data_IF_985310069626
#
_entry.id   IF_985310069626
#
_cell.length_a   1.000
_cell.length_b   1.000
_cell.length_c   1.000
_cell.angle_alpha   90.00
_cell.angle_beta   90.00
_cell.angle_gamma   90.00
#
_symmetry.space_group_name_H-M   'P 1'
#
loop_
_entity.id
_entity.type
_entity.pdbx_description
1 polymer ?
#
# COMPACT_ATOMS: atom_id res chain seq x y z
N UNK A 1 -25.62 -3.45 28.36
CA UNK A 1 -24.41 -3.97 28.12
C UNK A 1 -23.62 -3.35 27.03
N UNK A 2 -22.83 -2.69 27.15
CA UNK A 2 -21.58 -2.15 26.24
C UNK A 2 -20.68 -2.34 26.29
N UNK A 3 -20.10 -3.60 25.80
CA UNK A 3 -18.48 -3.95 25.62
C UNK A 3 -18.12 -4.72 24.76
N UNK A 4 -18.46 -4.51 23.51
CA UNK A 4 -17.22 -4.87 22.13
C UNK A 4 -16.46 -3.83 21.01
N UNK A 5 -17.15 -2.79 21.14
CA UNK A 5 -16.30 -1.94 19.82
C UNK A 5 -15.15 -1.17 20.84
N UNK A 6 -14.81 -1.48 21.61
CA UNK A 6 -12.99 -1.27 22.00
C UNK A 6 -12.09 -2.12 21.60
N UNK A 7 -11.72 -3.52 21.64
CA UNK A 7 -10.66 -4.24 20.84
C UNK A 7 -10.42 -3.97 19.48
N UNK A 8 -10.86 -3.64 18.25
CA UNK A 8 -10.75 -3.73 17.18
C UNK A 8 -10.47 -2.02 16.80
N UNK A 9 -10.72 -1.54 17.47
CA UNK A 9 -9.86 0.34 17.22
C UNK A 9 -8.33 0.15 17.98
N UNK A 10 -8.68 -0.57 19.02
CA UNK A 10 -7.36 -0.83 19.77
C UNK A 10 -6.40 -1.94 18.58
N UNK A 11 -6.65 -2.35 18.32
CA UNK A 11 -5.56 -3.65 17.25
C UNK A 11 -5.07 -2.86 16.37
N UNK A 12 -6.15 -2.21 15.34
CA UNK A 12 -5.70 -1.09 14.04
C UNK A 12 -5.10 -0.25 14.73
N UNK A 13 -4.95 0.64 15.71
CA UNK A 13 -4.15 1.22 16.01
C UNK A 13 -3.12 1.23 17.07
N UNK A 14 -3.00 -0.24 17.20
CA UNK A 14 -1.64 -0.40 17.53
C UNK A 14 -0.64 -1.32 16.33
N UNK A 15 -1.39 -1.38 15.71
CA UNK A 15 -0.55 -2.19 13.94
C UNK A 15 -0.32 -0.88 13.48
N UNK A 16 -0.90 0.37 13.18
CA UNK A 16 0.16 1.73 12.92
C UNK A 16 0.80 2.03 13.36
N UNK A 17 0.59 1.91 14.99
CA UNK A 17 2.16 2.75 15.97
C UNK A 17 3.05 1.21 15.97
N UNK A 18 3.16 0.34 15.74
CA UNK A 18 4.31 -0.27 15.80
C UNK A 18 4.68 -0.42 14.11
N UNK A 19 3.70 0.18 12.97
CA UNK A 19 4.84 0.42 11.59
C UNK A 19 5.26 1.83 12.32
N UNK A 20 4.39 3.02 12.73
CA UNK A 20 5.49 4.59 12.96
C UNK A 20 6.91 3.97 13.53
N UNK A 21 7.15 2.93 14.72
CA UNK A 21 7.77 2.98 15.57
C UNK A 21 8.92 2.28 14.78
N UNK A 22 8.84 1.29 14.21
CA UNK A 22 10.20 1.40 12.83
C UNK A 22 10.49 1.66 11.92
N UNK A 23 10.12 3.14 12.13
CA UNK A 23 10.54 4.28 11.12
C UNK A 23 11.69 5.23 11.95
N UNK A 24 11.87 5.05 13.50
CA UNK A 24 12.63 6.06 14.13
C UNK A 24 14.10 5.60 14.07
N UNK A 25 15.06 6.35 13.65
CA UNK A 25 16.37 5.75 13.56
C UNK A 25 16.93 5.35 14.88
N UNK A 26 17.54 4.25 14.86
CA UNK A 26 18.74 4.27 15.97
C UNK A 26 19.45 5.40 16.58
N UNK A 27 19.58 5.50 18.12
CA UNK A 27 20.39 6.78 18.64
C UNK A 27 21.18 7.17 18.15
N UNK A 28 22.20 7.13 17.47
CA UNK A 28 23.14 7.19 17.24
C UNK A 28 23.52 8.59 16.30
N UNK A 29 22.60 9.54 16.12
CA UNK A 29 22.44 10.89 15.54
C UNK A 29 22.46 11.46 16.16
N UNK A 30 22.31 11.26 17.43
CA UNK A 30 22.43 12.83 18.30
C UNK A 30 23.29 13.31 18.92
N UNK A 31 24.56 13.31 18.37
CA UNK A 31 25.85 13.66 18.66
C UNK A 31 26.79 15.10 17.81
N UNK A 32 26.03 15.39 17.03
CA UNK A 32 25.96 16.70 16.16
C UNK A 32 25.71 17.81 16.28
N UNK A 33 25.29 18.17 17.63
CA UNK A 33 24.48 19.36 17.62
C UNK A 33 25.22 20.12 19.21
N UNK A 34 26.51 20.27 19.64
CA UNK A 34 26.94 21.22 20.21
C UNK A 34 27.87 22.34 19.39
N UNK A 35 27.45 23.53 18.92
CA UNK A 35 27.85 24.51 18.24
C UNK A 35 26.98 25.50 18.45
N UNK A 36 27.30 27.23 19.10
CA UNK A 36 26.61 27.86 19.53
C UNK A 36 25.97 28.66 18.40
N UNK A 37 24.79 29.48 18.47
CA UNK A 37 23.53 30.13 18.25
C UNK A 37 24.50 31.44 17.47
N UNK A 38 22.68 32.94 17.13
CA UNK A 38 23.47 33.02 16.16
C UNK A 38 23.75 34.82 16.50
N UNK A 39 24.32 35.23 15.28
CA UNK A 39 24.93 36.37 15.02
C UNK A 39 23.61 37.23 14.18
N UNK A 40 22.77 38.08 14.86
CA UNK A 40 21.83 39.10 13.72
C UNK A 40 22.73 40.33 13.01
N UNK A 41 22.80 39.83 11.35
CA UNK A 41 22.90 40.80 10.56
C UNK A 41 21.22 41.65 9.89
N UNK A 42 21.08 42.77 9.90
CA UNK A 42 19.71 43.37 9.01
C UNK A 42 20.56 43.52 7.77
N UNK A 43 19.48 42.88 6.69
CA UNK A 43 19.70 43.21 5.64
C UNK A 43 18.11 43.08 4.50
N UNK A 44 17.87 43.89 4.15
CA UNK A 44 16.37 43.88 3.76
C UNK A 44 15.99 42.50 2.90
N UNK A 45 14.57 42.43 2.79
CA UNK A 45 13.98 41.24 1.87
C UNK A 45 14.17 41.59 0.48
N UNK A 46 14.92 40.41 -0.47
CA UNK A 46 14.37 40.73 -1.81
C UNK A 46 12.79 40.47 -2.28
N UNK A 47 12.34 41.07 -3.17
CA UNK A 47 10.67 41.93 -3.81
C UNK A 47 10.79 40.19 -4.42
N UNK A 48 10.74 39.15 -4.61
CA UNK A 48 10.81 38.45 -5.19
C UNK A 48 10.15 36.89 -4.70
N UNK A 49 9.21 37.59 -3.64
CA UNK A 49 8.49 36.25 -2.95
C UNK A 49 6.71 36.88 -3.20
N UNK A 50 6.83 37.69 -4.19
CA UNK A 50 5.15 37.93 -5.07
C UNK A 50 5.29 37.67 -6.04
N UNK A 51 5.11 36.09 -6.58
CA UNK A 51 4.07 35.20 -7.63
C UNK A 51 4.46 33.83 -7.53
N UNK A 52 3.13 33.08 -7.06
CA UNK A 52 2.37 32.17 -7.64
C UNK A 52 1.44 31.28 -6.08
N UNK A 53 0.18 31.99 -6.60
CA UNK A 53 -0.76 30.93 -7.02
C UNK A 53 -0.81 30.02 -5.62
N UNK A 54 -1.60 29.32 -4.38
CA UNK A 54 -2.34 28.60 -3.93
C UNK A 54 -2.45 27.70 -5.14
N UNK A 55 -1.66 26.23 -4.96
CA UNK A 55 -2.00 24.81 -6.05
C UNK A 55 -1.29 23.93 -5.27
N UNK A 56 -2.18 22.76 -4.84
CA UNK A 56 -1.96 21.75 -3.98
C UNK A 56 -1.01 20.62 -4.24
N UNK A 57 -0.31 20.91 -2.89
CA UNK A 57 1.12 20.34 -2.77
C UNK A 57 1.35 19.45 -3.88
N UNK A 58 1.91 19.32 -4.83
CA UNK A 58 2.59 19.18 -6.24
C UNK A 58 2.73 17.65 -6.21
N UNK A 59 2.46 16.83 -6.63
CA UNK A 59 2.89 15.46 -7.44
C UNK A 59 4.09 15.51 -7.81
N UNK A 60 4.57 15.91 -7.65
CA UNK A 60 6.07 16.14 -8.33
C UNK A 60 7.10 14.87 -7.97
N UNK A 61 7.10 14.12 -9.15
CA UNK A 61 8.31 12.94 -8.69
C UNK A 61 9.68 13.50 -9.49
N UNK A 62 9.72 14.88 -9.62
CA UNK A 62 10.94 14.85 -10.07
C UNK A 62 12.18 14.70 -8.88
N UNK A 63 13.35 14.30 -9.83
CA UNK A 63 14.60 14.15 -9.53
C UNK A 63 14.69 14.81 -8.29
N UNK A 64 14.81 16.36 -8.03
CA UNK A 64 14.94 17.35 -6.65
C UNK A 64 13.75 16.89 -5.88
N UNK A 65 12.65 16.49 -6.14
CA UNK A 65 11.87 16.40 -5.41
C UNK A 65 11.78 15.56 -3.96
N UNK A 66 11.25 16.49 -2.90
CA UNK A 66 11.26 15.73 -1.66
C UNK A 66 10.75 14.52 -1.25
N UNK A 67 9.84 14.13 -2.08
CA UNK A 67 9.17 12.56 -2.28
C UNK A 67 8.74 12.55 -3.79
N UNK A 68 10.12 11.13 -3.96
CA UNK A 68 9.95 10.86 -5.92
C UNK A 68 9.57 10.13 -6.14
N UNK A 69 8.14 9.80 -5.07
CA UNK A 69 6.78 8.81 -5.15
C UNK A 69 7.51 6.97 -4.84
N UNK A 70 7.27 6.17 -4.02
CA UNK A 70 7.40 4.85 -3.64
C UNK A 70 8.20 4.07 -4.15
N UNK A 71 7.91 3.84 -6.17
CA UNK A 71 8.39 3.32 -6.75
C UNK A 71 9.98 3.58 -7.07
N UNK A 72 9.72 5.16 -7.39
CA UNK A 72 11.99 5.61 -7.81
C UNK A 72 12.53 5.28 -6.15
N UNK A 73 12.03 5.70 -5.18
CA UNK A 73 12.59 5.51 -4.15
C UNK A 73 12.93 3.45 -4.05
N UNK A 74 12.35 3.14 -4.13
CA UNK A 74 12.31 1.10 -4.36
C UNK A 74 13.11 0.77 -5.23
N UNK A 75 13.32 1.47 -6.51
CA UNK A 75 14.14 1.23 -7.39
C UNK A 75 15.25 1.55 -7.16
N UNK A 76 15.66 2.61 -6.87
CA UNK A 76 17.12 3.25 -5.95
C UNK A 76 17.67 2.39 -4.99
N UNK A 77 16.61 1.96 -4.08
CA UNK A 77 17.23 0.59 -3.08
C UNK A 77 17.48 -0.81 -3.73
N UNK A 78 16.54 -0.95 -4.59
CA UNK A 78 17.23 -2.25 -5.24
C UNK A 78 18.38 -1.90 -6.01
N UNK A 79 18.68 -0.71 -6.58
CA UNK A 79 20.26 -0.50 -7.33
C UNK A 79 21.39 -1.02 -6.07
N UNK A 80 21.34 -0.46 -4.74
CA UNK A 80 22.27 -0.63 -3.54
C UNK A 80 22.53 -2.33 -3.77
N UNK A 81 21.66 -3.24 -4.15
CA UNK A 81 22.13 -4.46 -3.92
C UNK A 81 22.05 -5.25 -5.24
N UNK A 82 21.75 -4.30 -6.41
CA UNK A 82 21.76 -5.34 -7.46
C UNK A 82 22.50 -4.62 -8.82
N UNK A 83 23.74 -4.72 -9.00
CA UNK A 83 24.26 -3.74 -9.82
C UNK A 83 23.77 -3.48 -11.41
N UNK A 84 23.07 -4.45 -11.60
CA UNK A 84 22.51 -4.52 -13.20
C UNK A 84 21.38 -3.55 -13.43
N UNK A 85 20.38 -3.37 -12.14
CA UNK A 85 19.81 -2.28 -11.52
C UNK A 85 20.20 -0.58 -11.62
N UNK A 86 21.65 -0.87 -10.94
CA UNK A 86 22.22 0.29 -10.85
C UNK A 86 22.75 0.70 -12.15
N UNK A 87 23.64 0.13 -13.29
CA UNK A 87 23.96 0.15 -14.58
C UNK A 87 22.61 0.62 -15.28
N UNK A 88 21.55 -0.20 -15.18
CA UNK A 88 20.58 0.30 -15.92
C UNK A 88 19.49 1.54 -15.92
N UNK A 89 19.93 2.19 -14.24
CA UNK A 89 19.26 3.03 -13.64
C UNK A 89 20.61 4.61 -13.89
N UNK A 90 21.46 4.47 -14.38
CA UNK A 90 22.53 5.11 -14.37
C UNK A 90 22.47 5.86 -16.07
N UNK A 91 22.67 4.42 -16.67
CA UNK A 91 22.81 4.54 -18.36
C UNK A 91 21.65 4.04 -19.56
N UNK A 92 20.96 3.64 -18.83
CA UNK A 92 20.01 2.71 -19.86
C UNK A 92 18.89 4.03 -20.29
N UNK A 93 18.59 3.70 -21.27
CA UNK A 93 17.57 4.60 -22.17
C UNK A 93 16.39 4.85 -21.18
N UNK A 94 15.94 6.28 -21.14
CA UNK A 94 14.11 6.63 -21.05
C UNK A 94 13.41 5.80 -20.76
N UNK A 95 13.31 4.75 -21.62
CA UNK A 95 12.28 3.40 -21.54
C UNK A 95 12.58 2.52 -20.79
N UNK A 96 13.99 1.89 -20.76
CA UNK A 96 14.48 0.98 -19.88
C UNK A 96 14.94 1.32 -18.15
N UNK A 97 14.47 2.89 -17.82
CA UNK A 97 14.00 2.90 -16.32
C UNK A 97 13.35 3.19 -15.75
N UNK A 98 12.13 2.16 -16.24
CA UNK A 98 11.23 1.85 -15.83
C UNK A 98 9.96 3.09 -14.97
N UNK A 99 10.18 4.38 -15.32
CA UNK A 99 10.11 5.36 -14.42
C UNK A 99 8.43 6.24 -15.22
N UNK A 100 8.28 5.62 -16.59
CA UNK A 100 6.78 6.20 -17.01
C UNK A 100 5.22 5.75 -16.33
N UNK A 101 4.34 6.46 -15.66
CA UNK A 101 3.43 5.69 -15.23
C UNK A 101 3.07 4.91 -15.83
N UNK A 102 2.67 4.44 -16.94
CA UNK A 102 2.16 3.43 -17.53
C UNK A 102 2.91 2.65 -17.26
N UNK A 103 4.57 2.32 -17.36
CA UNK A 103 5.00 1.08 -16.96
C UNK A 103 5.24 0.67 -15.44
N UNK A 104 5.05 1.69 -14.77
CA UNK A 104 5.14 1.36 -13.51
C UNK A 104 3.64 1.10 -13.02
N UNK A 105 2.58 1.44 -13.80
CA UNK A 105 0.71 0.75 -13.25
C UNK A 105 0.86 -0.46 -13.72
N UNK A 106 1.78 -0.75 -14.81
CA UNK A 106 1.40 -2.54 -15.60
C UNK A 106 2.26 -3.24 -14.44
N UNK A 107 3.42 -2.68 -14.08
CA UNK A 107 4.32 -3.82 -13.24
C UNK A 107 3.26 -3.49 -11.94
N UNK A 108 2.51 -3.02 -11.00
CA UNK A 108 2.02 -3.08 -10.01
C UNK A 108 0.44 -3.42 -10.45
N UNK A 109 0.12 -3.74 -11.49
CA UNK A 109 -1.03 -4.30 -11.80
C UNK A 109 -0.55 -6.06 -11.77
N UNK A 110 0.91 -6.49 -12.41
CA UNK A 110 1.31 -7.96 -12.71
C UNK A 110 1.78 -8.23 -11.21
N UNK A 111 2.39 -7.38 -10.77
CA UNK A 111 2.21 -7.77 -9.31
C UNK A 111 1.32 -8.38 -8.07
N UNK A 112 0.13 -7.93 -7.96
CA UNK A 112 -1.29 -7.60 -8.06
C UNK A 112 -1.73 -9.06 -8.41
N UNK A 113 -1.70 -9.12 -9.48
CA UNK A 113 -2.53 -10.43 -10.36
C UNK A 113 -1.52 -11.73 -9.36
N UNK A 114 0.18 -11.27 -9.89
CA UNK A 114 0.81 -12.68 -9.21
C UNK A 114 -0.09 -13.13 -7.59
N UNK A 115 -0.29 -11.62 -6.55
CA UNK A 115 -0.42 -12.35 -5.60
C UNK A 115 -1.56 -12.65 -5.09
N UNK A 116 -2.59 -12.35 -5.94
CA UNK A 116 -4.17 -13.16 -6.08
C UNK A 116 -4.02 -14.74 -6.67
N UNK A 117 -3.08 -14.77 -7.52
CA UNK A 117 -2.67 -15.98 -7.32
C UNK A 117 -2.12 -16.80 -6.85
N UNK A 118 -1.37 -16.14 -6.04
CA UNK A 118 -0.49 -16.90 -4.72
C UNK A 118 -1.54 -17.08 -3.73
N UNK A 119 -2.61 -16.37 -3.40
CA UNK A 119 -3.53 -15.99 -2.64
C UNK A 119 -4.63 -17.64 -2.91
N UNK A 120 -4.81 -17.65 -4.17
CA UNK A 120 -6.06 -18.82 -5.24
C UNK A 120 -5.05 -19.85 -4.37
N UNK A 121 -4.34 -20.14 -4.96
CA UNK A 121 -2.77 -21.57 -4.64
C UNK A 121 -3.23 -21.77 -3.56
N UNK A 122 -2.78 -20.99 -2.78
CA UNK A 122 -2.85 -20.85 -1.28
C UNK A 122 -3.82 -21.42 -0.65
N UNK A 123 -5.03 -21.16 -1.31
CA UNK A 123 -6.71 -21.76 -0.73
C UNK A 123 -6.64 -23.28 -1.07
N UNK A 124 -6.45 -23.29 -2.39
CA UNK A 124 -6.55 -24.58 -3.19
C UNK A 124 -8.35 -24.92 -3.15
N UNK A 125 -8.33 -26.61 -2.55
CA UNK A 125 -9.57 -26.83 -2.81
C UNK A 125 -9.73 -27.05 -0.56
N UNK A 126 -9.65 -25.93 -0.31
CA UNK A 126 -9.94 -25.81 1.26
C UNK A 126 -11.31 -24.79 1.62
N UNK A 127 -12.05 -24.87 2.68
CA UNK A 127 -13.31 -24.12 2.50
C UNK A 127 -12.74 -22.55 3.22
N UNK A 128 -13.39 -21.82 2.95
CA UNK A 128 -12.91 -20.33 3.21
C UNK A 128 -13.86 -19.38 3.39
N UNK A 129 -13.81 -19.00 3.92
CA UNK A 129 -15.18 -17.42 4.21
C UNK A 129 -15.04 -15.91 3.81
N UNK A 130 -15.72 -15.14 3.32
CA UNK A 130 -15.47 -13.61 2.49
C UNK A 130 -15.86 -13.01 3.41
N UNK A 131 -14.64 -11.85 3.44
CA UNK A 131 -15.25 -10.53 4.28
C UNK A 131 -15.02 -9.71 3.28
N UNK A 132 -16.21 -8.81 3.83
CA UNK A 132 -16.35 -7.01 2.98
C UNK A 132 -16.82 -6.36 4.11
N UNK A 133 -16.25 -4.99 4.03
CA UNK A 133 -16.13 -3.97 4.68
C UNK A 133 -16.48 -3.05 3.30
N UNK A 134 -17.28 -2.26 3.73
CA UNK A 134 -17.96 -0.91 2.93
C UNK A 134 -17.33 0.41 3.29
N UNK A 135 -16.39 1.12 2.04
CA UNK A 135 -15.39 1.73 2.40
C UNK A 135 -15.70 2.68 1.15
N UNK A 136 -15.48 4.21 1.59
CA UNK A 136 -15.45 5.08 0.64
C UNK A 136 -13.86 6.06 0.18
N UNK A 137 -13.91 5.60 -1.42
CA UNK A 137 -12.88 6.44 -2.33
C UNK A 137 -12.18 7.97 -1.80
N UNK A 138 -11.65 8.10 -2.25
CA UNK A 138 -10.76 9.53 -2.13
C UNK A 138 -11.73 10.62 -3.53
N UNK A 139 -12.23 9.78 -4.05
CA UNK A 139 -13.19 10.46 -5.27
C UNK A 139 -14.56 10.26 -4.83
N UNK A 140 -14.77 10.08 -3.72
CA UNK A 140 -16.10 10.11 -3.41
C UNK A 140 -17.05 8.74 -3.72
N UNK A 141 -16.78 7.55 -4.35
CA UNK A 141 -17.56 6.71 -5.03
C UNK A 141 -17.30 5.57 -3.74
N UNK A 142 -18.56 4.73 -3.26
CA UNK A 142 -18.56 3.88 -2.90
C UNK A 142 -17.85 2.11 -3.10
N UNK A 143 -17.06 1.49 -2.25
CA UNK A 143 -15.82 0.60 -2.57
C UNK A 143 -16.05 -0.34 -1.80
N UNK A 144 -16.16 -1.63 -2.11
CA UNK A 144 -16.67 -2.91 -0.98
C UNK A 144 -14.68 -3.46 -1.19
N UNK A 145 -14.13 -3.34 -0.19
CA UNK A 145 -12.73 -4.26 0.68
C UNK A 145 -12.87 -5.74 0.99
N UNK A 146 -12.92 -6.06 0.09
CA UNK A 146 -12.88 -7.88 -0.30
C UNK A 146 -11.39 -8.38 0.55
N UNK A 147 -11.95 -9.52 1.73
CA UNK A 147 -10.63 -10.43 1.80
C UNK A 147 -11.29 -11.75 1.99
N UNK A 148 -10.35 -12.59 2.16
CA UNK A 148 -11.01 -13.80 2.17
C UNK A 148 -9.98 -14.67 3.36
N UNK A 149 -11.02 -14.92 4.22
CA UNK A 149 -10.51 -16.02 5.57
C UNK A 149 -10.28 -17.36 5.17
N UNK A 150 -9.04 -18.22 5.84
CA UNK A 150 -8.98 -19.73 5.50
C UNK A 150 -8.34 -19.96 6.22
N UNK A 151 -8.06 -21.31 6.75
CA UNK A 151 -6.88 -22.14 7.12
C UNK A 151 -6.14 -22.33 6.49
N UNK A 152 -4.80 -22.59 6.99
CA UNK A 152 -3.42 -23.29 6.72
C UNK A 152 -2.57 -23.69 7.45
N UNK A 153 -2.06 -25.38 6.85
CA UNK A 153 -1.06 -25.54 7.88
C UNK A 153 0.19 -25.05 7.99
N UNK A 154 0.59 -24.42 8.99
CA UNK A 154 1.96 -23.75 9.27
C UNK A 154 2.91 -24.54 8.77
N UNK A 155 3.21 -26.20 9.07
CA UNK A 155 4.10 -27.03 8.43
C UNK A 155 2.81 -28.22 8.46
N UNK A 156 3.66 -29.72 7.72
CA UNK A 156 2.84 -31.09 7.42
C UNK A 156 3.06 -31.39 9.00
N UNK A 157 1.83 -31.26 9.50
CA UNK A 157 1.83 -31.87 10.88
C UNK A 157 1.52 -31.01 11.77
N UNK A 158 1.61 -29.67 11.36
CA UNK A 158 1.13 -28.87 12.73
C UNK A 158 0.02 -28.29 12.72
N UNK A 159 -0.92 -27.77 13.82
CA UNK A 159 -2.42 -27.42 13.54
C UNK A 159 -2.16 -25.90 12.94
N UNK A 160 -3.44 -26.08 12.11
CA UNK A 160 -4.20 -24.90 11.12
C UNK A 160 -4.03 -23.75 11.95
N UNK A 161 -3.78 -22.63 11.01
CA UNK A 161 -3.48 -21.52 11.41
C UNK A 161 -4.54 -20.44 10.58
N UNK A 162 -5.14 -19.70 10.93
CA UNK A 162 -6.38 -18.81 10.37
C UNK A 162 -5.64 -17.30 9.94
N UNK A 163 -5.64 -17.62 8.10
CA UNK A 163 -4.97 -16.44 7.75
C UNK A 163 -5.75 -15.76 6.65
N UNK A 164 -6.02 -14.71 6.75
CA UNK A 164 -6.92 -13.35 5.81
C UNK A 164 -5.98 -12.59 5.23
N UNK A 165 -6.44 -12.64 3.73
CA UNK A 165 -5.73 -12.50 2.66
C UNK A 165 -6.92 -11.63 1.88
N UNK A 166 -5.92 -10.49 1.51
CA UNK A 166 -6.96 -9.28 0.97
C UNK A 166 -7.00 -9.71 -0.56
N UNK A 167 -8.10 -9.47 -1.05
CA UNK A 167 -8.08 -9.60 -2.70
C UNK A 167 -8.60 -8.35 -3.53
N UNK A 168 -8.76 -7.31 -2.89
CA UNK A 168 -8.87 -5.90 -3.86
C UNK A 168 -10.24 -5.21 -3.48
N UNK A 169 -10.41 -4.20 -3.68
CA UNK A 169 -11.49 -3.54 -4.03
C UNK A 169 -12.41 -3.66 -4.96
N UNK A 170 -13.10 -3.71 -4.93
CA UNK A 170 -14.61 -3.35 -6.07
C UNK A 170 -15.63 -2.15 -5.72
N UNK A 171 -15.52 -1.76 -6.93
CA UNK A 171 -16.45 -0.56 -7.25
C UNK A 171 -18.25 -1.25 -7.24
N UNK A 172 -18.69 0.10 -6.21
CA UNK A 172 -20.05 -0.33 -5.81
C UNK A 172 -21.41 0.34 -6.61
N UNK A 173 -21.62 0.42 -7.76
CA UNK A 173 -22.82 1.00 -8.74
C UNK A 173 -23.92 1.60 -7.58
N UNK A 174 -24.21 0.50 -6.53
CA UNK A 174 -25.52 0.63 -5.40
C UNK A 174 -25.35 0.24 -4.10
N UNK A 175 -25.66 0.21 -3.36
CA UNK A 175 -25.13 -0.31 -2.22
C UNK A 175 -26.19 -1.57 -1.72
N UNK A 176 -27.47 -1.50 -2.38
CA UNK A 176 -28.16 -2.63 -1.88
C UNK A 176 -27.50 -4.08 -1.90
N UNK A 177 -28.72 -4.84 -0.76
CA UNK A 177 -27.93 -6.56 -1.05
C UNK A 177 -27.53 -7.31 -2.31
N UNK A 178 -28.30 -6.86 -3.25
CA UNK A 178 -28.07 -8.15 -4.50
C UNK A 178 -26.92 -7.36 -5.70
N UNK A 179 -26.59 -5.72 -5.44
CA UNK A 179 -25.34 -5.34 -5.94
C UNK A 179 -24.04 -5.47 -5.20
N UNK A 180 -24.29 -5.74 -4.08
CA UNK A 180 -23.21 -6.03 -3.06
C UNK A 180 -22.63 -7.67 -3.23
N UNK A 181 -23.77 -8.63 -3.35
CA UNK A 181 -23.34 -9.61 -3.77
C UNK A 181 -22.76 -10.38 -5.13
N UNK A 182 -23.56 -9.56 -5.85
CA UNK A 182 -23.10 -9.43 -6.88
C UNK A 182 -21.98 -9.29 -7.36
N UNK A 183 -21.47 -8.52 -6.93
CA UNK A 183 -20.19 -7.49 -7.08
C UNK A 183 -19.05 -8.37 -6.21
N UNK A 184 -19.60 -9.42 -4.90
CA UNK A 184 -18.57 -10.18 -4.59
C UNK A 184 -18.28 -11.46 -5.24
N UNK A 185 -19.18 -12.19 -5.82
CA UNK A 185 -19.31 -13.02 -6.59
C UNK A 185 -18.66 -12.93 -8.02
N UNK A 186 -18.72 -12.21 -8.32
CA UNK A 186 -17.79 -11.17 -10.03
C UNK A 186 -16.69 -11.39 -9.64
N UNK A 187 -16.02 -10.22 -8.38
CA UNK A 187 -14.58 -10.63 -8.10
C UNK A 187 -14.30 -12.06 -7.52
N UNK A 188 -14.97 -12.97 -7.08
CA UNK A 188 -14.50 -14.46 -7.15
C UNK A 188 -14.14 -15.13 -8.02
N UNK A 189 -15.23 -15.08 -8.93
CA UNK A 189 -15.12 -15.64 -10.20
C UNK A 189 -13.60 -15.05 -11.14
N UNK A 190 -13.82 -13.91 -11.32
CA UNK A 190 -12.76 -13.19 -11.81
C UNK A 190 -11.10 -13.51 -10.92
N UNK A 191 -11.13 -13.49 -9.90
CA UNK A 191 -9.63 -14.32 -9.26
C UNK A 191 -9.67 -15.90 -9.25
N UNK A 192 -10.64 -16.44 -9.58
CA UNK A 192 -10.84 -18.18 -9.85
C UNK A 192 -10.80 -18.40 -8.56
N UNK A 193 -11.67 -18.36 -7.30
CA UNK A 193 -12.17 -18.65 -6.58
C UNK A 193 -13.53 -19.40 -6.54
N UNK A 194 -13.69 -21.09 -6.24
CA UNK A 194 -14.69 -21.14 -6.51
C UNK A 194 -15.93 -20.91 -5.20
N UNK A 195 -17.12 -20.30 -5.88
CA UNK A 195 -17.56 -19.64 -4.32
C UNK A 195 -18.24 -21.08 -3.91
N UNK A 196 -18.70 -22.29 -4.52
CA UNK A 196 -19.34 -23.27 -3.75
C UNK A 196 -18.65 -23.55 -2.29
N UNK A 197 -17.33 -23.09 -2.40
CA UNK A 197 -16.70 -23.35 -1.01
C UNK A 197 -16.69 -23.02 -0.09
N UNK A 198 -17.18 -21.53 -0.27
CA UNK A 198 -17.60 -20.80 0.71
C UNK A 198 -18.49 -21.08 1.79
N UNK A 199 -18.22 -20.97 3.17
CA UNK A 199 -18.67 -21.21 4.40
C UNK A 199 -18.87 -20.44 5.59
N UNK A 200 -20.07 -20.26 5.65
CA UNK A 200 -21.00 -18.84 6.70
C UNK A 200 -20.33 -19.61 8.09
#
# INVERSE_FOLDING_TARGET
MSSSSSSAKSAFYLMMKRAREAQDPPEVAKRLKTGKGPTVLSGGLPSDIADSKSGEPGHSEGQNSPNRGNFAELMKLTSTFDPTTASRLAEGPRNALYTSPQIQNGLVKTMGDLIIKLIVDEIGERPYCVLGDETRDESGTEQLALCVRYCKPQKVGEPFVVQESFLGFVGLEDSDAEAIAGAMLQRLDTVGIDPSKCTS
#
